data_IF_293449302270
#
_entry.id   IF_293449302270
#
_cell.length_a   1.000
_cell.length_b   1.000
_cell.length_c   1.000
_cell.angle_alpha   90.00
_cell.angle_beta   90.00
_cell.angle_gamma   90.00
#
_symmetry.space_group_name_H-M   'P 1'
#
loop_
_entity.id
_entity.type
_entity.pdbx_description
1 polymer ?
#
# COMPACT_ATOMS: atom_id res chain seq x y z
N UNK A 1 -1.26 -25.29 29.12
CA UNK A 1 -0.02 -24.03 29.07
C UNK A 1 -0.91 -23.21 28.74
N UNK A 2 -1.64 -21.86 29.51
CA UNK A 2 -2.42 -20.63 28.78
C UNK A 2 -1.09 -20.06 28.12
N UNK A 3 -1.94 -19.63 27.22
CA UNK A 3 -0.80 -18.57 25.86
C UNK A 3 -1.82 -17.32 25.94
N UNK A 4 -1.59 -16.26 25.57
CA UNK A 4 -2.16 -14.77 24.86
C UNK A 4 -2.20 -15.15 23.41
N UNK A 5 -3.35 -14.79 22.68
CA UNK A 5 -3.49 -14.90 20.87
C UNK A 5 -4.03 -13.20 20.70
N UNK A 6 -3.83 -12.90 20.04
CA UNK A 6 -4.30 -11.92 18.91
C UNK A 6 -5.33 -12.70 17.86
N UNK A 7 -6.20 -12.31 17.77
CA UNK A 7 -6.95 -12.72 16.42
C UNK A 7 -7.10 -11.54 15.68
N UNK A 8 -6.54 -11.37 13.92
CA UNK A 8 -7.17 -10.22 13.09
C UNK A 8 -8.12 -10.65 12.64
N UNK A 9 -8.93 -9.74 12.30
CA UNK A 9 -10.51 -9.73 12.01
C UNK A 9 -10.45 -8.97 10.34
N UNK A 10 -10.53 -9.92 9.69
CA UNK A 10 -10.78 -9.12 7.97
C UNK A 10 -11.85 -9.32 7.39
N UNK A 11 -11.98 -8.69 6.80
CA UNK A 11 -12.93 -8.97 5.40
C UNK A 11 -12.43 -9.07 3.78
N UNK A 12 -12.76 -9.60 3.32
CA UNK A 12 -12.44 -10.49 1.78
C UNK A 12 -12.06 -11.28 1.70
N UNK A 13 -11.50 -11.58 -0.18
CA UNK A 13 -11.43 -13.35 -0.32
C UNK A 13 -9.64 -13.65 0.14
N UNK A 14 -8.81 -12.76 0.24
CA UNK A 14 -7.57 -13.18 1.23
C UNK A 14 -7.70 -14.19 2.60
N UNK A 15 -7.33 -15.67 2.95
CA UNK A 15 -7.78 -15.58 4.58
C UNK A 15 -6.24 -15.26 5.17
N UNK A 16 -5.91 -14.63 5.89
CA UNK A 16 -4.70 -14.55 6.85
C UNK A 16 -5.15 -15.70 7.69
N UNK A 17 -3.88 -16.02 8.90
CA UNK A 17 -4.14 -17.28 9.51
C UNK A 17 -4.28 -16.09 10.71
N UNK A 18 -5.37 -16.21 11.15
CA UNK A 18 -6.17 -14.79 11.93
C UNK A 18 -6.01 -14.98 13.38
N UNK A 19 -4.71 -15.75 14.06
CA UNK A 19 -4.88 -16.34 15.17
C UNK A 19 -2.65 -16.63 15.66
N UNK A 20 -2.30 -15.11 16.12
CA UNK A 20 -0.95 -15.76 16.97
C UNK A 20 -1.11 -15.62 18.25
N UNK A 21 0.06 -15.78 18.21
CA UNK A 21 0.67 -15.99 20.15
C UNK A 21 1.41 -14.82 20.17
N UNK A 22 1.16 -14.39 21.47
CA UNK A 22 1.84 -12.89 21.34
C UNK A 22 2.24 -12.88 22.83
N UNK A 23 3.24 -12.40 23.57
CA UNK A 23 3.86 -12.02 24.74
C UNK A 23 3.31 -10.96 25.52
N UNK A 24 2.51 -9.74 24.56
CA UNK A 24 2.00 -8.89 25.40
C UNK A 24 0.78 -8.37 24.87
N UNK A 25 -0.82 -7.56 25.48
CA UNK A 25 -1.61 -7.50 25.21
C UNK A 25 -1.08 -5.73 24.54
N UNK A 26 -0.11 -5.50 23.76
CA UNK A 26 0.17 -4.19 23.65
C UNK A 26 -0.56 -3.61 22.40
N UNK A 27 -1.66 -2.93 22.40
CA UNK A 27 -2.39 -2.45 21.24
C UNK A 27 -1.73 -1.58 20.36
N UNK A 28 -0.62 -0.84 21.00
CA UNK A 28 -0.55 -0.03 19.71
C UNK A 28 0.68 -0.79 19.09
N UNK A 29 1.49 -1.43 19.05
CA UNK A 29 2.37 -2.48 18.57
C UNK A 29 1.61 -3.37 17.68
N UNK A 30 0.16 -4.25 18.35
CA UNK A 30 -0.67 -4.81 16.88
C UNK A 30 -1.63 -3.81 16.14
N UNK A 31 -1.42 -2.70 16.81
CA UNK A 31 -2.38 -1.98 15.94
C UNK A 31 -1.20 -1.72 14.22
N UNK A 32 0.12 -1.03 14.79
CA UNK A 32 0.61 -0.80 13.44
C UNK A 32 1.40 -1.99 12.69
N UNK A 33 1.48 -3.20 13.72
CA UNK A 33 1.73 -4.42 12.90
C UNK A 33 0.58 -4.64 11.75
N UNK A 34 -0.64 -4.62 12.62
CA UNK A 34 -1.93 -5.33 11.89
C UNK A 34 -2.34 -4.24 10.31
N UNK A 35 -2.33 -2.70 10.41
CA UNK A 35 -2.13 -1.84 9.56
C UNK A 35 -1.05 -2.17 8.38
N UNK A 36 -0.08 -2.64 8.82
CA UNK A 36 0.72 -3.16 7.69
C UNK A 36 0.68 -4.66 7.17
N UNK A 37 0.12 -5.59 7.27
CA UNK A 37 -0.60 -6.57 6.50
C UNK A 37 -2.49 -6.44 5.86
N UNK A 38 -2.35 -4.74 5.96
CA UNK A 38 -3.37 -4.40 4.84
C UNK A 38 -2.78 -4.69 3.59
N UNK A 39 -2.85 -5.29 3.06
CA UNK A 39 -2.54 -5.43 1.35
C UNK A 39 -3.44 -5.62 -0.23
N UNK A 40 -3.72 -3.99 -0.41
CA UNK A 40 -4.91 -3.95 -1.47
C UNK A 40 -4.53 -4.87 -2.36
N UNK A 41 -3.61 -5.06 -2.94
CA UNK A 41 -3.04 -5.89 -4.08
C UNK A 41 -3.85 -7.68 -4.01
N UNK A 42 -3.91 -7.74 -2.73
CA UNK A 42 -4.04 -9.56 -1.92
C UNK A 42 -5.92 -9.14 -1.96
N UNK A 43 -6.22 -7.86 -1.96
CA UNK A 43 -7.95 -7.84 -1.34
C UNK A 43 -8.05 -8.32 0.14
N UNK A 44 -7.20 -7.88 0.74
CA UNK A 44 -7.36 -8.41 2.38
C UNK A 44 -7.11 -7.02 2.68
N UNK A 45 -8.28 -6.95 3.68
CA UNK A 45 -8.47 -5.64 4.05
C UNK A 45 -9.04 -6.04 5.60
N UNK A 46 -8.53 -5.35 6.83
CA UNK A 46 -8.50 -5.64 8.03
C UNK A 46 -9.36 -4.59 8.65
N UNK A 47 -10.09 -5.45 9.26
CA UNK A 47 -11.14 -3.89 10.39
C UNK A 47 -10.89 -3.71 11.84
N UNK A 48 -10.14 -4.86 12.25
CA UNK A 48 -9.95 -4.75 13.55
C UNK A 48 -9.15 -5.95 14.17
N UNK A 49 -8.45 -6.06 15.47
CA UNK A 49 -7.79 -7.28 16.11
C UNK A 49 -8.93 -7.19 17.83
N UNK A 50 -8.51 -8.77 18.46
CA UNK A 50 -8.69 -8.71 19.67
C UNK A 50 -8.08 -9.66 20.30
N UNK A 51 -7.69 -9.23 21.03
CA UNK A 51 -6.90 -10.47 22.60
C UNK A 51 -7.92 -11.54 22.96
N UNK A 52 -7.55 -12.42 23.22
CA UNK A 52 -8.05 -13.87 24.18
C UNK A 52 -6.80 -15.07 24.54
N UNK A 53 -7.09 -15.51 25.86
CA UNK A 53 -6.13 -16.33 26.25
C UNK A 53 -6.90 -17.67 25.51
N UNK A 54 -5.81 -18.68 25.28
CA UNK A 54 -6.17 -20.25 24.94
C UNK A 54 -5.59 -21.03 25.71
N UNK A 55 -6.30 -21.98 26.04
CA UNK A 55 -5.14 -23.30 27.28
C UNK A 55 -4.66 -24.65 25.90
N UNK A 56 -3.72 -24.35 25.75
CA UNK A 56 -2.74 -25.48 24.70
C UNK A 56 -3.71 -26.63 24.80
N UNK A 57 -3.75 -27.28 26.02
CA UNK A 57 -4.29 -28.75 26.71
C UNK A 57 -5.52 -28.94 26.22
N UNK A 58 -6.47 -27.75 26.43
CA UNK A 58 -7.87 -28.01 26.23
C UNK A 58 -8.78 -27.45 25.09
N UNK A 59 -7.41 -26.47 24.33
CA UNK A 59 -7.85 -25.58 23.24
C UNK A 59 -8.66 -24.33 23.27
N UNK A 60 -9.58 -24.44 25.09
CA UNK A 60 -10.34 -23.91 25.21
C UNK A 60 -9.89 -21.93 25.30
N UNK A 61 -10.84 -21.01 24.78
CA UNK A 61 -10.93 -19.74 24.91
C UNK A 61 -11.38 -19.49 26.00
N UNK A 62 -10.49 -18.71 26.95
CA UNK A 62 -10.85 -17.51 27.81
C UNK A 62 -10.52 -16.07 27.67
N UNK A 63 -11.03 -15.72 28.76
CA UNK A 63 -10.38 -13.73 28.70
C UNK A 63 -10.07 -12.65 27.27
N UNK A 64 -11.42 -13.28 26.76
CA UNK A 64 -11.52 -12.66 25.32
C UNK A 64 -11.67 -11.13 25.57
N UNK A 65 -10.75 -10.11 25.34
CA UNK A 65 -11.19 -8.53 24.90
C UNK A 65 -12.16 -8.04 23.69
N UNK A 66 -12.91 -6.75 24.14
CA UNK A 66 -13.32 -7.04 22.78
C UNK A 66 -12.47 -6.54 21.40
N UNK A 67 -13.35 -5.64 20.45
CA UNK A 67 -12.74 -5.42 19.23
C UNK A 67 -11.96 -4.31 19.32
N UNK A 68 -10.75 -4.31 18.97
CA UNK A 68 -9.83 -3.07 18.38
C UNK A 68 -10.26 -2.99 17.27
N UNK A 69 -11.02 -1.86 16.79
CA UNK A 69 -11.60 -1.42 15.61
C UNK A 69 -10.12 -0.28 14.91
N UNK A 70 -10.03 -0.29 13.81
CA UNK A 70 -8.99 0.50 12.73
C UNK A 70 -9.82 1.39 12.32
N UNK A 71 -10.98 1.23 11.71
CA UNK A 71 -11.70 2.61 11.70
C UNK A 71 -13.12 2.21 11.84
N UNK A 72 -14.14 2.99 12.43
CA UNK A 72 -15.51 3.11 12.15
C UNK A 72 -16.30 4.29 12.98
N UNK A 73 -17.44 4.30 12.52
CA UNK A 73 -18.31 5.26 13.29
C UNK A 73 -19.20 4.83 14.17
N UNK A 74 -18.97 5.29 15.45
CA UNK A 74 -19.90 4.34 16.68
C UNK A 74 -21.24 5.57 16.44
N UNK A 75 -22.73 4.79 16.79
CA UNK A 75 -23.91 5.51 16.93
C UNK A 75 -24.76 4.46 17.26
N UNK A 76 -25.99 5.48 18.07
CA UNK A 76 -26.96 4.42 18.43
C UNK A 76 -28.34 4.84 17.59
N UNK A 77 -28.41 3.67 17.73
CA UNK A 77 -30.09 2.88 16.62
C UNK A 77 -31.23 3.64 17.35
N UNK A 78 -32.13 4.14 16.48
CA UNK A 78 -31.80 4.40 15.08
C UNK A 78 -31.03 5.82 14.59
N UNK A 79 -30.25 5.57 13.47
CA UNK A 79 -29.90 6.77 12.84
C UNK A 79 -30.77 6.44 11.25
N UNK A 80 -30.76 8.10 10.92
CA UNK A 80 -31.30 8.35 9.63
C UNK A 80 -29.92 8.27 8.92
N UNK A 81 -29.32 7.53 8.33
CA UNK A 81 -27.89 6.80 7.49
C UNK A 81 -28.83 6.17 5.99
N UNK A 82 -28.75 6.72 5.34
CA UNK A 82 -28.69 5.99 3.95
C UNK A 82 -28.29 4.73 3.77
N UNK A 83 -27.12 4.65 4.16
CA UNK A 83 -25.99 3.46 3.92
C UNK A 83 -26.16 2.52 5.09
N UNK A 84 -26.17 2.77 6.11
CA UNK A 84 -26.81 1.97 7.42
C UNK A 84 -28.01 1.26 6.76
N UNK A 85 -28.99 2.25 6.59
CA UNK A 85 -30.18 1.49 6.36
C UNK A 85 -30.56 0.22 5.23
N UNK A 86 -29.29 0.87 4.06
CA UNK A 86 -29.13 0.26 2.88
C UNK A 86 -28.73 -1.44 2.75
N UNK A 87 -27.79 -1.26 3.93
CA UNK A 87 -26.87 -2.07 4.32
C UNK A 87 -27.92 -2.77 5.33
N UNK A 88 -28.78 -2.92 6.36
CA UNK A 88 -29.33 -3.65 7.17
C UNK A 88 -30.60 -4.21 6.15
N UNK A 89 -31.25 -3.56 5.31
CA UNK A 89 -32.15 -3.87 4.25
C UNK A 89 -31.56 -5.43 4.15
N UNK A 90 -30.45 -5.02 2.33
CA UNK A 90 -29.53 -6.03 2.43
C UNK A 90 -29.22 -7.50 3.02
N UNK A 91 -29.41 -7.26 4.08
CA UNK A 91 -28.50 -8.35 4.96
C UNK A 91 -29.70 -8.98 5.87
N UNK A 92 -30.96 -8.54 5.97
CA UNK A 92 -31.79 -8.78 7.00
C UNK A 92 -31.36 -8.60 8.41
N UNK A 93 -30.63 -7.70 8.75
CA UNK A 93 -30.20 -7.42 9.70
C UNK A 93 -31.23 -6.47 10.55
N UNK A 94 -31.58 -6.62 12.10
CA UNK A 94 -32.50 -5.77 13.17
C UNK A 94 -31.62 -5.63 14.09
N UNK A 95 -31.67 -4.40 14.84
CA UNK A 95 -30.95 -3.84 15.72
C UNK A 95 -31.97 -3.26 17.21
N UNK A 96 -31.90 -3.19 18.20
CA UNK A 96 -33.00 -3.03 19.14
C UNK A 96 -32.66 -1.08 19.02
N UNK A 97 -33.87 -0.48 19.19
CA UNK A 97 -33.98 0.22 19.67
C UNK A 97 -33.48 0.81 21.09
N UNK A 98 -31.62 2.53 20.85
CA UNK A 98 -31.21 2.38 22.04
C UNK A 98 -29.92 1.45 21.72
N UNK A 99 -29.56 0.45 21.06
CA UNK A 99 -28.31 -0.59 21.10
C UNK A 99 -27.21 0.36 20.11
N UNK A 100 -25.82 0.57 20.82
CA UNK A 100 -24.95 1.08 20.68
C UNK A 100 -24.69 0.36 19.33
N UNK A 101 -23.76 0.98 17.60
CA UNK A 101 -23.80 0.08 16.50
C UNK A 101 -22.44 0.78 16.24
N UNK A 102 -21.82 0.24 15.78
CA UNK A 102 -20.35 0.45 14.66
C UNK A 102 -20.55 0.52 13.18
N UNK A 103 -20.55 1.63 12.74
CA UNK A 103 -20.15 1.86 10.52
C UNK A 103 -18.86 1.98 10.36
N UNK A 104 -18.82 0.48 9.86
CA UNK A 104 -17.34 0.51 8.95
C UNK A 104 -17.31 1.16 8.11
N UNK A 105 -16.69 1.71 6.91
CA UNK A 105 -16.82 2.11 5.75
C UNK A 105 -15.67 1.77 4.98
N UNK A 106 -14.74 1.11 5.43
CA UNK A 106 -13.65 0.01 4.58
C UNK A 106 -13.55 -1.29 4.89
N UNK A 107 -13.60 -2.08 4.11
CA UNK A 107 -13.66 -1.75 2.47
C UNK A 107 -14.65 -1.48 1.69
N UNK A 108 -16.10 -1.90 2.61
CA UNK A 108 -17.59 -1.65 2.53
C UNK A 108 -17.97 -1.30 3.60
N UNK A 109 -19.45 -0.70 3.68
CA UNK A 109 -19.90 -0.23 4.31
C UNK A 109 -20.38 -1.74 4.90
N UNK A 110 -20.47 -1.64 6.09
CA UNK A 110 -20.66 -2.97 7.56
C UNK A 110 -21.10 -2.24 8.84
N UNK A 111 -21.88 -2.64 9.08
CA UNK A 111 -22.93 -2.27 10.40
C UNK A 111 -22.99 -3.41 11.43
N UNK A 112 -21.64 -2.91 12.19
CA UNK A 112 -22.15 -4.54 13.70
C UNK A 112 -22.81 -3.86 15.39
N UNK A 113 -23.10 -4.80 15.93
CA UNK A 113 -23.22 -4.36 17.36
C UNK A 113 -21.69 -3.86 17.65
N UNK A 114 -21.98 -2.76 18.86
CA UNK A 114 -20.70 -2.20 19.27
C UNK A 114 -20.72 -2.57 21.06
N UNK A 115 -20.22 -3.49 21.25
CA UNK A 115 -20.16 -3.91 22.55
C UNK A 115 -19.19 -3.36 23.30
N UNK A 116 -20.08 -4.00 25.01
CA UNK A 116 -18.61 -3.13 26.32
C UNK A 116 -17.06 -3.91 26.06
N UNK A 117 -16.73 -3.02 26.12
CA UNK A 117 -15.31 -2.92 26.17
C UNK A 117 -14.43 -3.56 24.48
N UNK A 118 -15.43 -3.07 23.73
CA UNK A 118 -15.11 -2.22 21.98
C UNK A 118 -14.19 -0.85 22.05
N UNK A 119 -13.46 -0.60 21.12
CA UNK A 119 -13.03 0.36 21.06
C UNK A 119 -12.57 0.77 19.79
N UNK A 120 -12.74 2.37 19.21
CA UNK A 120 -11.91 2.70 17.82
C UNK A 120 -10.56 3.26 17.83
N UNK A 121 -9.64 2.64 17.35
CA UNK A 121 -8.34 2.74 17.57
C UNK A 121 -8.10 4.40 17.01
N UNK A 122 -7.05 5.36 17.14
CA UNK A 122 -6.69 6.60 16.50
C UNK A 122 -5.47 5.78 15.23
N UNK A 123 -5.60 5.34 14.06
CA UNK A 123 -4.74 5.12 13.59
C UNK A 123 -4.00 6.00 12.50
N UNK A 124 -4.44 7.29 13.04
CA UNK A 124 -3.69 8.11 11.71
C UNK A 124 -2.46 8.71 11.78
N UNK A 125 -1.83 8.47 12.83
CA UNK A 125 -0.29 8.54 12.96
C UNK A 125 0.37 7.69 12.28
N UNK A 126 0.03 6.49 12.60
CA UNK A 126 0.53 4.78 11.80
C UNK A 126 0.35 4.69 10.54
N UNK A 127 -0.77 5.27 9.96
CA UNK A 127 -1.05 5.43 8.37
C UNK A 127 -0.56 6.27 7.74
N UNK A 128 -0.02 7.26 8.44
CA UNK A 128 1.11 8.31 7.57
C UNK A 128 2.52 8.23 7.70
N UNK A 129 3.21 7.19 9.39
CA UNK A 129 4.35 6.56 9.07
C UNK A 129 4.37 5.35 8.26
N UNK A 130 3.53 4.94 7.67
CA UNK A 130 3.29 3.34 6.81
C UNK A 130 3.67 4.15 5.15
N UNK A 131 2.68 5.18 5.16
CA UNK A 131 2.43 6.16 3.57
C UNK A 131 4.42 6.80 3.10
N UNK A 132 4.88 7.45 4.18
CA UNK A 132 6.12 7.36 4.78
C UNK A 132 6.74 6.68 4.02
N UNK A 133 7.14 5.80 4.99
CA UNK A 133 7.97 4.74 4.54
C UNK A 133 7.85 4.31 2.71
N UNK A 134 6.55 3.84 2.68
CA UNK A 134 5.81 3.30 1.34
C UNK A 134 6.77 4.08 0.30
N UNK A 135 6.46 5.87 0.77
CA UNK A 135 7.09 7.13 -0.61
C UNK A 135 8.66 7.03 -0.49
N UNK A 136 9.56 6.62 0.63
CA UNK A 136 10.89 6.44 0.67
C UNK A 136 11.61 5.46 0.14
N UNK A 137 10.53 3.85 -0.12
CA UNK A 137 10.93 3.02 -0.98
C UNK A 137 10.83 3.49 -1.96
N UNK A 138 9.63 4.25 -2.77
CA UNK A 138 9.47 4.71 -4.29
C UNK A 138 10.44 5.29 -4.57
N UNK A 139 10.78 6.44 -3.72
CA UNK A 139 12.11 7.57 -3.82
C UNK A 139 13.36 6.42 -4.54
N UNK A 140 13.68 5.71 -3.38
CA UNK A 140 14.85 4.65 -3.94
C UNK A 140 14.64 4.08 -5.46
N UNK A 141 13.56 3.89 -5.37
CA UNK A 141 13.55 2.80 -6.58
C UNK A 141 13.77 3.92 -8.18
N UNK A 142 13.19 5.03 -7.94
CA UNK A 142 12.99 6.04 -8.77
C UNK A 142 14.74 6.37 -8.87
N UNK A 143 15.31 6.60 -7.63
CA UNK A 143 17.29 6.97 -8.07
C UNK A 143 17.67 5.99 -8.48
N UNK A 144 17.28 4.97 -7.80
CA UNK A 144 17.95 3.23 -9.00
C UNK A 144 17.67 3.22 -10.11
N UNK A 145 16.39 3.50 -10.74
CA UNK A 145 16.32 3.86 -11.91
C UNK A 145 16.79 5.26 -12.69
N UNK A 146 17.02 5.99 -11.86
CA UNK A 146 17.72 6.92 -12.75
C UNK A 146 19.27 6.17 -12.89
N UNK A 147 20.11 5.85 -11.82
CA UNK A 147 21.27 5.38 -11.96
C UNK A 147 21.48 4.43 -13.15
N UNK A 148 20.67 3.28 -13.35
CA UNK A 148 20.63 2.49 -14.36
C UNK A 148 20.19 2.60 -15.52
N UNK A 149 19.36 4.09 -15.81
CA UNK A 149 19.01 4.47 -17.13
C UNK A 149 20.49 5.29 -17.71
N UNK A 150 20.87 6.25 -16.77
CA UNK A 150 22.23 6.79 -16.69
C UNK A 150 23.53 5.85 -17.36
N UNK A 151 23.65 4.63 -16.34
CA UNK A 151 25.03 3.46 -17.13
C UNK A 151 24.25 2.71 -17.78
N UNK A 152 23.59 2.71 -18.44
CA UNK A 152 22.68 1.95 -19.75
C UNK A 152 23.53 3.15 -20.55
N UNK A 153 22.80 4.46 -20.66
CA UNK A 153 22.99 5.35 -21.42
C UNK A 153 24.14 5.65 -21.96
N UNK A 154 25.04 5.44 -21.48
CA UNK A 154 26.84 5.77 -21.00
C UNK A 154 27.49 4.46 -21.68
N UNK A 155 27.13 3.10 -21.13
CA UNK A 155 27.03 1.94 -22.05
C UNK A 155 26.51 1.68 -23.52
N UNK A 156 25.94 2.48 -23.99
CA UNK A 156 25.66 2.15 -25.49
C UNK A 156 26.10 3.54 -26.30
N UNK A 157 26.92 4.68 -25.08
CA UNK A 157 27.73 5.30 -26.23
C UNK A 157 28.83 4.80 -26.17
N UNK A 158 29.41 4.12 -25.27
CA UNK A 158 30.94 3.80 -25.24
C UNK A 158 31.16 2.46 -26.59
N UNK A 159 29.61 1.67 -26.26
CA UNK A 159 29.66 0.63 -27.62
C UNK A 159 29.85 1.63 -29.22
N UNK A 160 28.95 2.77 -28.99
CA UNK A 160 29.31 3.60 -30.28
C UNK A 160 30.95 3.86 -30.42
N UNK A 161 31.45 4.32 -29.59
CA UNK A 161 32.57 4.35 -29.61
C UNK A 161 33.65 3.46 -29.99
N UNK A 162 33.58 2.37 -29.33
CA UNK A 162 34.06 1.70 -29.56
C UNK A 162 33.88 0.51 -31.02
N UNK A 163 32.86 1.03 -31.68
CA UNK A 163 32.50 0.61 -33.05
C UNK A 163 33.14 1.58 -34.24
N UNK A 164 32.82 3.54 -33.88
CA UNK A 164 34.29 4.30 -34.40
C UNK A 164 35.60 4.19 -34.24
N UNK A 165 35.96 3.55 -33.61
CA UNK A 165 37.71 3.13 -33.51
C UNK A 165 38.02 2.13 -34.04
N UNK A 166 37.01 0.81 -34.59
CA UNK A 166 37.73 -0.57 -35.02
C UNK A 166 37.16 0.05 -36.55
N UNK A 167 36.36 1.38 -36.99
CA UNK A 167 35.56 1.50 -38.30
C UNK A 167 35.10 0.99 -38.87
N UNK A 168 34.41 -0.08 -37.69
CA UNK A 168 32.86 -0.33 -38.27
C UNK A 168 31.73 0.41 -38.60
N UNK A 169 31.61 1.41 -39.41
CA UNK A 169 30.52 2.63 -39.12
C UNK A 169 29.15 1.79 -39.62
N UNK A 170 28.87 0.56 -40.36
CA UNK A 170 27.80 0.13 -40.77
C UNK A 170 27.12 -0.68 -39.98
N UNK A 171 27.60 -0.50 -38.55
CA UNK A 171 27.09 -1.26 -37.49
C UNK A 171 26.58 -0.53 -36.29
N UNK A 172 27.00 0.69 -36.98
CA UNK A 172 26.51 1.86 -35.67
C UNK A 172 24.58 2.22 -36.18
N UNK A 173 23.93 2.09 -34.99
CA UNK A 173 22.34 2.05 -34.82
C UNK A 173 22.68 3.56 -35.39
N UNK A 174 21.99 3.60 -36.80
CA UNK A 174 21.57 5.25 -37.12
C UNK A 174 19.96 5.23 -37.86
N UNK A 175 18.93 5.95 -37.70
CA UNK A 175 17.58 5.95 -38.40
C UNK A 175 17.84 7.31 -38.95
N UNK A 176 16.78 6.61 -40.56
CA UNK A 176 16.96 8.21 -41.48
C UNK A 176 16.09 9.41 -40.49
N UNK A 177 16.20 10.32 -40.95
CA UNK A 177 15.37 11.96 -40.18
C UNK A 177 14.92 12.43 -41.77
N UNK A 178 13.41 13.00 -41.60
CA UNK A 178 12.82 14.05 -42.40
C UNK A 178 12.96 12.88 -43.85
N UNK A 179 12.73 13.70 -44.78
CA UNK A 179 12.55 13.56 -46.05
C UNK A 179 13.60 13.27 -47.02
N UNK A 180 14.79 13.83 -46.41
CA UNK A 180 16.25 13.95 -47.59
C UNK A 180 16.62 12.75 -46.71
N UNK A 181 17.26 11.85 -48.29
CA UNK A 181 18.05 10.41 -47.64
C UNK A 181 19.08 10.57 -47.10
N UNK A 182 19.61 11.79 -47.01
CA UNK A 182 21.04 11.58 -46.75
C UNK A 182 21.60 12.06 -45.21
N UNK A 183 20.32 12.57 -44.25
CA UNK A 183 20.49 12.76 -42.83
C UNK A 183 20.17 11.69 -42.04
N UNK A 184 21.21 11.27 -41.81
CA UNK A 184 21.02 9.84 -40.37
C UNK A 184 21.63 10.44 -38.95
N UNK A 185 20.23 10.01 -38.20
CA UNK A 185 21.06 10.21 -37.01
C UNK A 185 20.88 8.96 -35.92
N UNK A 186 21.78 9.13 -34.92
CA UNK A 186 22.11 8.12 -34.09
C UNK A 186 21.07 7.69 -33.54
N UNK A 187 20.70 6.61 -33.43
CA UNK A 187 19.32 5.65 -32.74
C UNK A 187 19.97 4.99 -31.48
N UNK A 188 19.63 6.06 -30.17
CA UNK A 188 20.49 5.21 -28.97
C UNK A 188 19.80 4.72 -28.30
N UNK A 189 19.41 3.22 -27.68
CA UNK A 189 18.48 2.99 -26.97
C UNK A 189 16.98 2.88 -27.42
N UNK A 190 16.85 3.15 -28.63
CA UNK A 190 15.64 3.30 -29.80
C UNK A 190 14.99 4.19 -29.30
N UNK A 191 15.67 5.20 -28.95
CA UNK A 191 15.24 6.94 -29.04
C UNK A 191 14.79 7.49 -30.16
N UNK A 192 15.36 6.91 -31.72
CA UNK A 192 14.63 7.15 -33.16
C UNK A 192 15.46 8.52 -33.16
N UNK A 193 16.73 8.65 -32.66
CA UNK A 193 17.06 9.68 -33.44
C UNK A 193 17.14 11.30 -32.72
N UNK A 194 16.07 11.27 -31.57
CA UNK A 194 15.74 12.16 -30.44
C UNK A 194 16.44 12.09 -28.99
N UNK A 195 17.48 12.56 -28.95
CA UNK A 195 18.27 12.54 -27.81
C UNK A 195 17.50 13.38 -26.62
N UNK A 196 16.41 14.18 -26.80
CA UNK A 196 15.27 14.84 -25.62
C UNK A 196 14.90 13.68 -25.09
N UNK A 197 14.42 12.79 -25.57
CA UNK A 197 13.39 11.54 -24.89
C UNK A 197 14.33 11.05 -23.39
N UNK A 198 15.47 11.29 -23.96
CA UNK A 198 16.28 11.04 -22.59
C UNK A 198 16.29 11.64 -21.48
N UNK A 199 16.32 12.94 -21.90
CA UNK A 199 16.21 14.19 -21.26
C UNK A 199 14.72 14.50 -20.39
N UNK A 200 13.84 14.23 -21.09
CA UNK A 200 12.63 14.44 -20.44
C UNK A 200 12.25 13.29 -19.72
N UNK A 201 12.38 12.06 -19.88
CA UNK A 201 12.15 10.68 -19.25
C UNK A 201 12.86 10.92 -17.42
N UNK A 202 14.19 11.28 -17.96
CA UNK A 202 14.98 11.48 -16.48
C UNK A 202 14.21 13.31 -15.89
N UNK A 203 13.92 13.62 -16.30
CA UNK A 203 13.56 14.99 -15.72
C UNK A 203 11.57 14.76 -15.54
N UNK A 204 11.30 14.00 -16.11
CA UNK A 204 9.75 12.63 -15.57
C UNK A 204 9.96 12.53 -14.12
N UNK A 205 11.17 11.38 -14.09
CA UNK A 205 11.38 10.94 -12.59
C UNK A 205 12.11 11.87 -11.53
N UNK A 206 12.82 12.82 -12.49
CA UNK A 206 13.26 13.99 -11.20
C UNK A 206 12.25 14.55 -10.50
N UNK A 207 10.88 15.20 -11.24
CA UNK A 207 10.09 15.76 -11.17
C UNK A 207 8.84 14.65 -9.98
N UNK A 208 8.71 13.59 -10.14
CA UNK A 208 8.12 12.44 -9.47
C UNK A 208 8.99 12.59 -7.98
N UNK A 209 10.72 12.33 -8.08
CA UNK A 209 11.27 12.43 -6.90
C UNK A 209 10.62 13.59 -5.63
N UNK A 210 10.75 15.08 -6.88
CA UNK A 210 10.68 16.38 -6.19
C UNK A 210 9.49 16.13 -5.83
N UNK A 211 8.50 15.93 -5.70
CA UNK A 211 6.76 15.68 -5.20
C UNK A 211 7.10 14.92 -4.14
N UNK A 212 7.68 13.65 -3.91
CA UNK A 212 7.77 12.82 -3.11
C UNK A 212 8.74 13.56 -1.96
N UNK A 213 10.10 14.40 -2.29
CA UNK A 213 10.09 14.95 -1.40
C UNK A 213 9.52 16.07 -0.68
N UNK A 214 8.71 16.42 -1.57
CA UNK A 214 7.76 17.53 -1.08
C UNK A 214 6.53 16.89 0.19
N UNK A 215 6.29 15.49 -0.40
CA UNK A 215 5.44 15.44 0.69
C UNK A 215 6.23 14.22 1.95
N UNK A 216 7.15 14.08 1.96
CA UNK A 216 7.72 13.31 3.06
C UNK A 216 8.17 14.85 4.20
N UNK A 217 8.76 15.66 3.78
CA UNK A 217 9.17 16.97 4.29
C UNK A 217 7.69 17.40 4.78
N UNK A 218 6.87 17.44 4.29
CA UNK A 218 5.24 17.90 4.74
C UNK A 218 4.76 16.97 5.63
N UNK A 219 5.53 16.07 5.75
CA UNK A 219 4.70 15.11 6.92
C UNK A 219 5.77 14.23 7.72
N UNK A 220 6.78 14.86 7.99
CA UNK A 220 8.08 14.29 8.83
C UNK A 220 8.16 15.10 9.80
#
# INVERSE_FOLDING_TARGET
>A
MVKTYVQILNVGFGIINNTEPVETRDTDAIMERVISLDDPARDIKIIGFRFYDMDSDTNMMSNQSGIYYLEGEEFTYPKVDPEITAYMKANGIEFEKGQQVIKIKKPNTLVRPFNPGDQILDTAAVLLKIKLNKEQERKKRLEEEIKSYKDNLVAELHKIEELVDANQFNTIPMIEIGDSTDAKSLNIMGDKGNFNKHIEHLRNIRVEIMSIDKFIRENS
#
